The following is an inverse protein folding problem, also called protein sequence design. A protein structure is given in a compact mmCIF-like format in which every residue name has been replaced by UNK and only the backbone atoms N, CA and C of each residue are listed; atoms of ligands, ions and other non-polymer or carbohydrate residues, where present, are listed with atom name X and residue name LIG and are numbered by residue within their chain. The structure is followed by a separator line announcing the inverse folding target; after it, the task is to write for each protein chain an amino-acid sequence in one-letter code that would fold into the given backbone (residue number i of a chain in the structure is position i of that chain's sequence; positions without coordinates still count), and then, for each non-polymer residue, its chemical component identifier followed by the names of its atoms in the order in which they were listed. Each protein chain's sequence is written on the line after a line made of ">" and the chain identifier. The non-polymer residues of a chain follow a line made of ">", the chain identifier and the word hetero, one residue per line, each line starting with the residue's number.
data_IF_194213934431
#
_entry.id   IF_194213934431
#
_cell.length_a   1.000
_cell.length_b   1.000
_cell.length_c   1.000
_cell.angle_alpha   90.00
_cell.angle_beta   90.00
_cell.angle_gamma   90.00
#
_symmetry.space_group_name_H-M   'P 1'
#
loop_
_entity.id
_entity.type
_entity.pdbx_description
1 polymer ?
#
# COMPACT_ATOMS: atom_id res chain seq x y z
N UNK A 1 33.15 -3.28 -6.66
CA UNK A 1 32.21 -3.85 -7.56
C UNK A 1 30.46 -3.36 -7.12
N UNK A 2 30.87 -2.52 -5.99
CA UNK A 2 29.23 -2.42 -5.34
C UNK A 2 28.39 -1.08 -6.19
N UNK A 3 29.35 -0.41 -7.12
CA UNK A 3 29.05 1.01 -8.08
C UNK A 3 28.02 0.16 -9.35
N UNK A 4 27.98 -1.26 -9.22
CA UNK A 4 27.41 -1.25 -10.88
C UNK A 4 26.26 -1.33 -10.30
N UNK A 5 25.57 -2.24 -9.27
CA UNK A 5 24.54 -2.40 -8.52
C UNK A 5 23.11 -1.15 -8.90
N UNK A 6 23.99 0.04 -8.37
CA UNK A 6 23.45 1.05 -7.43
C UNK A 6 22.94 1.60 -9.02
N UNK A 7 23.73 1.80 -10.16
CA UNK A 7 22.95 1.89 -11.24
C UNK A 7 21.71 1.47 -11.49
N UNK A 8 21.63 0.19 -11.72
CA UNK A 8 20.33 -0.72 -12.00
C UNK A 8 19.00 -0.11 -10.80
N UNK A 9 19.50 -0.74 -9.94
CA UNK A 9 18.38 0.41 -8.93
C UNK A 9 17.81 1.82 -9.04
N UNK A 10 18.92 2.56 -9.43
CA UNK A 10 18.37 3.89 -9.92
C UNK A 10 17.12 4.24 -11.52
N UNK A 11 17.73 3.06 -12.09
CA UNK A 11 16.67 3.05 -13.53
C UNK A 11 15.60 1.92 -13.12
N UNK A 12 15.58 1.23 -12.22
CA UNK A 12 14.50 0.19 -11.74
C UNK A 12 13.21 1.24 -11.04
N UNK A 13 13.87 2.31 -9.85
CA UNK A 13 13.23 3.67 -9.99
C UNK A 13 12.53 4.31 -10.29
N UNK A 14 13.44 4.36 -11.71
CA UNK A 14 12.76 5.55 -12.54
C UNK A 14 11.85 4.99 -13.31
N UNK A 15 11.71 3.90 -13.82
CA UNK A 15 10.63 3.17 -14.65
C UNK A 15 9.53 2.60 -14.09
N UNK A 16 9.78 2.80 -12.75
CA UNK A 16 8.43 2.73 -11.49
C UNK A 16 7.53 3.83 -11.59
N UNK A 17 8.52 5.16 -11.75
CA UNK A 17 7.99 6.16 -11.69
C UNK A 17 7.03 7.03 -12.85
N UNK A 18 7.08 6.09 -14.08
CA UNK A 18 6.86 6.96 -15.18
C UNK A 18 4.83 6.24 -15.27
N UNK A 19 4.30 5.52 -14.59
CA UNK A 19 3.12 5.53 -14.76
C UNK A 19 1.80 5.83 -13.67
N UNK A 20 2.46 6.11 -12.59
CA UNK A 20 1.47 7.09 -12.16
C UNK A 20 1.77 8.40 -11.64
N UNK A 21 1.06 9.12 -13.15
CA UNK A 21 1.16 10.66 -12.93
C UNK A 21 0.69 11.74 -11.88
N UNK A 22 1.10 11.48 -10.72
CA UNK A 22 0.62 12.24 -10.06
C UNK A 22 2.42 11.94 -9.08
N UNK A 23 2.99 12.58 -9.44
CA UNK A 23 4.34 13.03 -7.93
C UNK A 23 3.78 14.03 -7.85
N UNK A 24 3.10 13.81 -6.27
CA UNK A 24 3.22 14.37 -5.09
C UNK A 24 4.48 14.74 -4.60
N UNK A 25 5.19 15.64 -4.97
CA UNK A 25 6.06 16.06 -4.51
C UNK A 25 7.34 15.03 -3.93
N UNK A 26 8.74 14.89 -4.25
CA UNK A 26 9.91 13.34 -3.66
C UNK A 26 10.08 13.73 -2.22
N UNK A 27 8.93 12.86 -1.70
CA UNK A 27 9.56 12.72 -0.17
C UNK A 27 10.90 13.08 -0.01
N UNK A 28 11.08 13.54 0.91
CA UNK A 28 12.00 13.53 1.65
C UNK A 28 12.66 11.79 2.32
N UNK A 29 13.90 11.69 1.92
CA UNK A 29 14.68 10.13 2.04
C UNK A 29 15.29 10.07 3.76
N UNK A 30 15.04 9.50 4.10
CA UNK A 30 15.63 9.14 5.77
C UNK A 30 17.35 9.50 5.77
N UNK A 31 17.88 9.00 4.71
CA UNK A 31 19.73 9.59 4.57
C UNK A 31 19.83 11.34 5.02
N UNK A 32 18.95 11.67 4.17
CA UNK A 32 18.61 13.16 4.60
C UNK A 32 17.93 14.13 5.77
N UNK A 33 17.67 12.92 6.56
CA UNK A 33 17.25 12.96 8.01
C UNK A 33 18.38 12.66 8.66
N UNK A 34 19.15 11.80 8.68
CA UNK A 34 20.31 10.91 9.86
C UNK A 34 21.25 12.34 9.61
N UNK A 35 21.24 13.03 8.14
CA UNK A 35 22.33 14.02 8.14
C UNK A 35 21.92 15.46 8.71
N UNK A 36 20.78 15.51 8.61
CA UNK A 36 20.32 16.68 9.92
C UNK A 36 20.99 16.55 11.25
N UNK A 37 20.38 15.30 11.64
CA UNK A 37 20.63 14.99 13.19
C UNK A 37 21.72 15.20 13.46
N UNK A 38 22.72 14.62 12.22
CA UNK A 38 24.43 15.05 13.09
C UNK A 38 24.88 16.03 12.76
N UNK A 39 24.18 17.16 11.62
CA UNK A 39 24.88 18.53 11.92
C UNK A 39 24.08 19.00 12.88
N UNK A 40 23.41 18.95 14.07
CA UNK A 40 22.50 19.46 15.11
C UNK A 40 21.77 21.01 14.06
N UNK A 41 21.50 20.64 12.91
CA UNK A 41 20.59 21.67 12.38
C UNK A 41 19.09 20.82 12.38
N UNK A 42 18.68 20.88 13.67
CA UNK A 42 17.30 20.63 13.64
C UNK A 42 16.00 21.39 12.86
N UNK A 43 16.12 21.45 10.88
CA UNK A 43 14.64 21.96 10.67
C UNK A 43 13.53 21.56 11.91
N UNK A 44 12.52 22.63 11.59
CA UNK A 44 11.12 22.44 12.24
C UNK A 44 10.53 21.13 12.01
N UNK A 45 10.88 19.64 12.82
CA UNK A 45 9.99 18.25 12.04
C UNK A 45 8.84 18.27 12.00
N UNK A 46 8.08 19.34 12.36
CA UNK A 46 6.40 19.48 12.33
C UNK A 46 6.21 19.52 10.98
N UNK A 47 6.95 20.32 9.84
CA UNK A 47 6.99 20.47 8.77
C UNK A 47 7.08 19.40 7.84
N UNK A 48 7.46 17.86 8.64
CA UNK A 48 7.69 17.07 7.28
C UNK A 48 6.85 16.36 7.15
N UNK A 49 6.01 16.29 5.80
CA UNK A 49 4.71 16.00 5.30
C UNK A 49 4.96 14.41 4.76
N UNK A 50 6.01 13.86 4.14
CA UNK A 50 6.16 12.78 3.31
C UNK A 50 7.80 12.42 3.89
N UNK A 51 7.71 10.98 4.30
CA UNK A 51 9.51 10.58 4.32
C UNK A 51 9.45 9.23 3.72
N UNK A 52 10.45 8.68 3.16
CA UNK A 52 10.65 7.35 2.40
C UNK A 52 11.71 6.73 3.55
N UNK A 53 11.23 5.59 4.00
CA UNK A 53 12.49 4.46 5.10
C UNK A 53 12.93 3.81 3.92
N UNK A 54 13.68 2.60 4.19
CA UNK A 54 14.42 1.31 3.40
C UNK A 54 14.29 0.09 4.03
N UNK A 55 14.09 0.12 5.71
CA UNK A 55 14.18 -0.93 7.00
C UNK A 55 13.47 -0.64 7.83
N UNK A 56 13.28 -1.77 8.49
CA UNK A 56 12.87 -1.49 10.76
C UNK A 56 13.63 -0.72 11.05
N UNK A 57 14.42 -0.34 11.61
CA UNK A 57 15.63 0.33 11.63
C UNK A 57 15.09 1.40 11.51
N UNK A 58 15.33 1.88 10.41
CA UNK A 58 14.90 3.40 9.82
C UNK A 58 13.63 4.04 10.60
N UNK A 59 12.18 2.92 10.56
CA UNK A 59 11.25 3.00 10.93
C UNK A 59 10.76 3.67 12.22
N UNK A 60 11.97 2.55 13.45
CA UNK A 60 11.39 3.29 14.37
C UNK A 60 12.19 4.13 14.91
N UNK A 61 13.45 4.78 14.43
CA UNK A 61 13.88 5.94 14.47
C UNK A 61 12.80 6.92 14.38
N UNK A 62 12.36 6.99 12.91
CA UNK A 62 11.16 8.14 11.99
C UNK A 62 9.71 7.89 13.60
N UNK A 63 9.31 7.02 14.34
CA UNK A 63 8.30 7.26 14.95
C UNK A 63 8.81 8.00 16.35
N UNK A 64 10.05 7.79 16.54
CA UNK A 64 10.40 8.87 17.55
C UNK A 64 10.71 10.37 17.25
N UNK A 65 11.13 10.25 16.17
CA UNK A 65 11.35 11.84 15.72
C UNK A 65 9.91 12.58 14.84
N UNK A 66 9.27 12.13 14.42
CA UNK A 66 8.85 12.71 13.64
C UNK A 66 7.11 11.88 13.65
N UNK A 67 6.46 11.82 14.91
CA UNK A 67 4.91 10.87 15.55
C UNK A 67 3.76 11.49 14.69
N UNK A 68 3.89 13.10 14.32
CA UNK A 68 2.99 13.78 13.60
C UNK A 68 2.89 13.58 12.13
N UNK A 69 4.07 12.68 11.62
CA UNK A 69 3.74 12.34 10.21
C UNK A 69 2.68 12.07 9.23
N UNK A 70 2.19 12.61 7.94
CA UNK A 70 0.95 12.47 7.63
C UNK A 70 0.89 11.61 5.77
N UNK A 71 2.40 11.50 5.60
CA UNK A 71 2.38 10.71 4.36
C UNK A 71 3.94 9.68 4.60
N UNK A 72 4.05 8.62 4.46
CA UNK A 72 4.79 8.08 4.71
C UNK A 72 5.31 6.69 3.62
N UNK A 73 6.16 6.63 3.05
CA UNK A 73 6.00 5.86 1.86
C UNK A 73 7.42 4.68 3.02
N UNK A 74 7.38 3.62 2.43
CA UNK A 74 7.95 2.31 3.01
C UNK A 74 8.52 1.48 1.53
N UNK A 75 9.97 1.11 2.05
CA UNK A 75 10.19 0.98 0.79
C UNK A 75 11.16 -0.52 2.15
N UNK A 76 11.11 -1.65 1.64
CA UNK A 76 11.39 -2.84 2.18
C UNK A 76 12.16 -3.40 1.46
N UNK A 77 13.80 -3.63 1.24
CA UNK A 77 14.39 -4.22 0.47
C UNK A 77 15.49 -5.05 1.37
N UNK A 78 15.16 -6.61 1.73
CA UNK A 78 15.86 -7.25 2.48
C UNK A 78 17.13 -7.77 1.56
N UNK A 79 18.30 -7.79 1.54
CA UNK A 79 19.31 -8.66 0.90
C UNK A 79 19.64 -9.73 1.89
N UNK A 80 19.42 -9.65 2.99
CA UNK A 80 19.98 -10.93 4.06
C UNK A 80 18.64 -12.06 4.28
N UNK A 81 18.78 -13.01 4.39
CA UNK A 81 18.01 -14.46 4.67
C UNK A 81 18.04 -14.25 6.12
N UNK A 82 18.48 -13.85 7.07
CA UNK A 82 18.28 -13.91 8.23
C UNK A 82 16.45 -13.75 8.65
N UNK A 83 16.60 -14.71 9.24
CA UNK A 83 14.52 -15.45 9.36
C UNK A 83 14.51 -14.71 10.37
N UNK A 84 15.12 -13.86 11.65
CA UNK A 84 14.79 -13.17 12.90
C UNK A 84 14.31 -11.79 12.44
N UNK A 85 14.34 -10.89 11.74
CA UNK A 85 13.77 -9.24 12.24
C UNK A 85 12.37 -10.01 11.88
N UNK A 86 11.49 -9.73 12.81
CA UNK A 86 10.45 -9.14 12.52
C UNK A 86 10.11 -8.19 12.23
N UNK A 87 10.26 -7.30 11.07
CA UNK A 87 9.55 -6.01 10.82
C UNK A 87 8.54 -5.57 11.89
N UNK A 88 8.12 -4.61 12.69
CA UNK A 88 7.32 -4.65 13.46
C UNK A 88 6.26 -3.95 12.74
N UNK A 89 5.30 -4.80 12.26
CA UNK A 89 4.27 -4.81 11.43
C UNK A 89 2.95 -3.92 11.86
N UNK A 90 3.62 -3.25 13.24
CA UNK A 90 2.38 -1.79 13.94
C UNK A 90 2.82 -0.68 13.70
N UNK A 91 2.12 0.49 12.99
CA UNK A 91 1.97 1.33 12.72
C UNK A 91 0.82 2.29 13.42
N UNK A 92 0.90 1.99 14.27
CA UNK A 92 -0.60 2.58 15.27
C UNK A 92 -0.08 4.07 16.06
N UNK A 93 0.93 3.51 16.12
CA UNK A 93 1.86 4.98 17.14
C UNK A 93 1.42 5.79 16.37
N UNK A 94 1.82 6.30 14.56
CA UNK A 94 1.20 7.13 14.00
C UNK A 94 0.04 7.68 13.78
N UNK A 95 -0.95 8.11 14.54
CA UNK A 95 -2.27 8.73 14.58
C UNK A 95 -2.38 9.61 13.69
N UNK A 96 -1.57 10.51 13.00
CA UNK A 96 -1.58 11.73 11.89
C UNK A 96 -1.61 11.11 11.02
N UNK A 97 -0.97 9.74 10.21
CA UNK A 97 -0.87 9.23 9.03
C UNK A 97 -2.09 9.34 8.59
N UNK A 98 -2.52 10.10 7.10
CA UNK A 98 -3.28 10.01 6.68
C UNK A 98 -3.12 8.93 5.12
N UNK A 99 -1.50 8.84 5.05
CA UNK A 99 -1.23 8.32 3.43
C UNK A 99 -0.03 7.15 4.04
N UNK A 100 -0.34 5.86 3.57
CA UNK A 100 0.82 4.84 3.39
C UNK A 100 0.85 4.40 1.97
N UNK A 101 2.05 4.07 2.04
CA UNK A 101 2.44 2.87 0.69
C UNK A 101 3.81 2.21 1.21
N UNK A 102 3.56 1.16 1.12
CA UNK A 102 4.38 0.04 1.52
C UNK A 102 4.90 -1.04 0.81
N UNK A 103 5.65 -0.89 0.34
CA UNK A 103 6.42 -1.63 -0.94
C UNK A 103 7.65 -2.24 -0.24
N UNK A 104 7.15 -3.74 -0.37
CA UNK A 104 8.19 -5.23 0.34
C UNK A 104 8.45 -5.90 -0.77
N UNK A 105 9.79 -6.18 -0.97
CA UNK A 105 10.55 -6.90 -2.15
C UNK A 105 10.94 -8.50 -0.90
N UNK A 106 11.12 -9.34 -1.40
CA UNK A 106 11.61 -10.42 -1.34
C UNK A 106 10.89 -11.98 -0.66
N UNK A 107 10.10 -10.95 0.64
CA UNK A 107 9.10 -11.87 1.21
C UNK A 107 8.07 -11.05 1.61
N UNK A 108 6.92 -12.08 1.60
CA UNK A 108 5.19 -11.70 2.18
C UNK A 108 4.97 -10.80 3.55
N UNK A 109 3.99 -10.13 3.96
CA UNK A 109 3.64 -9.09 4.63
C UNK A 109 2.70 -10.85 5.63
N UNK A 110 3.77 -10.10 7.07
CA UNK A 110 2.92 -11.11 7.78
C UNK A 110 1.35 -11.21 7.95
N UNK A 111 0.93 -12.17 9.29
CA UNK A 111 -0.61 -12.17 9.08
C UNK A 111 -0.95 -10.47 10.06
N UNK A 112 -0.57 -10.13 10.26
CA UNK A 112 -0.79 -8.87 11.50
C UNK A 112 -0.23 -7.80 11.42
N UNK A 113 -0.81 -7.06 10.33
CA UNK A 113 -0.63 -5.88 10.00
C UNK A 113 -1.51 -5.30 10.77
N UNK A 114 -1.17 -4.14 11.68
CA UNK A 114 -1.90 -2.92 11.97
C UNK A 114 -1.88 -1.61 11.79
N UNK A 115 -2.46 -1.02 11.33
CA UNK A 115 -2.44 0.34 10.32
C UNK A 115 -3.35 1.56 11.72
N UNK A 116 -2.95 2.48 11.47
CA UNK A 116 -3.48 3.82 12.25
C UNK A 116 -4.68 3.77 11.81
N UNK A 117 -6.05 4.11 12.82
CA UNK A 117 -7.48 4.20 12.49
C UNK A 117 -7.21 5.95 11.15
N UNK A 118 -6.68 6.79 11.54
CA UNK A 118 -6.76 8.02 10.73
C UNK A 118 -6.21 7.59 9.12
N UNK A 119 -6.16 6.61 8.97
CA UNK A 119 -5.49 6.30 7.76
C UNK A 119 -6.39 6.26 6.30
N UNK A 120 -6.35 7.22 5.49
CA UNK A 120 -7.11 7.57 3.94
C UNK A 120 -6.75 6.84 2.96
N UNK A 121 -5.62 6.56 2.45
CA UNK A 121 -5.00 6.05 1.76
C UNK A 121 -3.88 4.86 2.01
N UNK A 122 -4.06 3.98 1.56
CA UNK A 122 -3.34 2.71 1.72
C UNK A 122 -2.91 2.27 0.72
N UNK A 123 -1.45 1.95 0.14
CA UNK A 123 -0.76 1.01 -1.28
C UNK A 123 -0.12 0.00 -0.38
N UNK A 124 -0.20 -0.90 -0.66
CA UNK A 124 0.17 -2.04 -0.62
C UNK A 124 0.85 -2.78 -1.60
N UNK A 125 2.36 -3.11 -1.68
CA UNK A 125 2.84 -3.82 -2.91
C UNK A 125 3.85 -4.75 -2.38
N UNK A 126 3.74 -6.20 -3.05
CA UNK A 126 4.57 -6.82 -2.38
C UNK A 126 5.32 -7.45 -3.85
N UNK A 127 6.60 -8.25 -4.02
CA UNK A 127 7.27 -8.71 -4.83
C UNK A 127 7.99 -10.23 -4.55
N UNK A 128 6.98 -10.41 -4.13
CA UNK A 128 7.22 -12.34 -3.75
C UNK A 128 6.74 -13.27 -4.20
N UNK A 129 7.63 -14.07 -5.09
CA UNK A 129 7.05 -15.61 -5.96
C UNK A 129 6.18 -16.45 -5.11
N UNK A 130 6.12 -16.00 -3.92
CA UNK A 130 5.53 -17.00 -2.74
C UNK A 130 3.70 -16.28 -2.31
N UNK A 131 3.78 -15.02 -3.75
CA UNK A 131 2.44 -14.31 -3.12
C UNK A 131 1.25 -15.18 -2.04
N UNK A 132 1.40 -14.28 -0.83
CA UNK A 132 -0.02 -14.71 -0.08
C UNK A 132 -0.83 -13.44 0.00
N UNK A 133 -1.68 -13.93 0.45
CA UNK A 133 -2.83 -13.48 0.67
C UNK A 133 -3.15 -12.68 1.77
N UNK A 134 -3.86 -11.17 1.43
CA UNK A 134 -4.21 -9.79 1.94
C UNK A 134 -3.72 -10.22 3.62
N UNK A 135 -2.68 -9.12 4.44
CA UNK A 135 -2.18 -9.84 4.98
C UNK A 135 -2.76 -8.85 6.64
N UNK A 136 -4.10 -8.46 6.20
CA UNK A 136 -4.95 -7.62 7.25
C UNK A 136 -5.95 -8.00 8.07
N UNK A 137 -6.60 -8.19 9.20
CA UNK A 137 -7.63 -8.61 9.71
C UNK A 137 -7.91 -7.40 10.64
N UNK A 138 -8.03 -6.03 10.33
CA UNK A 138 -8.56 -5.51 11.14
C UNK A 138 -9.58 -4.13 10.70
N UNK A 139 -10.15 -3.24 10.89
CA UNK A 139 -11.20 -2.45 9.93
C UNK A 139 -9.93 -1.18 10.00
N UNK A 140 -10.49 -0.29 9.38
CA UNK A 140 -9.92 0.84 8.67
C UNK A 140 -11.09 1.37 8.38
N UNK A 141 -11.71 2.36 9.16
CA UNK A 141 -13.28 3.20 9.40
C UNK A 141 -12.92 4.06 8.17
N UNK A 142 -11.93 5.08 8.39
CA UNK A 142 -11.89 5.89 7.31
C UNK A 142 -10.72 6.13 6.00
N UNK A 143 -10.60 4.97 6.01
CA UNK A 143 -9.99 4.78 4.67
C UNK A 143 -10.54 4.17 3.00
N UNK A 144 -10.08 5.56 2.43
CA UNK A 144 -11.43 6.03 1.24
C UNK A 144 -10.43 5.52 -0.16
N UNK A 145 -9.16 5.26 -0.33
CA UNK A 145 -8.31 4.47 -1.08
C UNK A 145 -7.73 3.69 -0.48
N UNK A 146 -7.79 2.33 -1.65
CA UNK A 146 -6.80 0.82 -1.21
C UNK A 146 -6.79 0.63 -2.57
N UNK A 147 -4.90 0.31 -2.80
CA UNK A 147 -4.27 -0.11 -3.59
C UNK A 147 -3.39 -1.36 -3.45
N UNK A 148 -4.00 -2.14 -3.98
CA UNK A 148 -3.12 -3.68 -4.12
C UNK A 148 -2.25 -3.59 -5.10
N UNK A 149 -0.99 -4.18 -5.00
CA UNK A 149 -0.33 -4.41 -5.99
C UNK A 149 0.46 -5.90 -5.91
N UNK A 150 0.15 -6.49 -6.81
CA UNK A 150 1.17 -7.90 -6.71
C UNK A 150 0.71 -8.93 -5.72
N UNK A 151 -0.43 -9.29 -5.18
CA UNK A 151 -1.06 -10.16 -4.53
C UNK A 151 -1.52 -11.09 -5.15
N UNK A 152 -1.92 -12.26 -4.34
CA UNK A 152 -2.88 -13.61 -4.70
C UNK A 152 -3.45 -13.66 -3.32
N UNK A 153 -4.86 -13.32 -4.14
CA UNK A 153 -5.88 -13.25 -3.40
C UNK A 153 -6.96 -14.35 -2.97
N UNK A 154 -6.53 -15.64 -2.82
CA UNK A 154 -7.43 -16.61 -2.91
C UNK A 154 -8.26 -16.71 -1.91
N UNK A 155 -7.85 -16.18 -0.46
CA UNK A 155 -8.48 -16.46 0.68
C UNK A 155 -8.67 -14.82 1.32
N UNK A 156 -8.86 -13.90 0.41
CA UNK A 156 -9.38 -12.63 0.58
C UNK A 156 -10.46 -12.75 1.80
N UNK A 157 -10.53 -12.28 2.57
CA UNK A 157 -12.18 -12.64 3.51
C UNK A 157 -12.16 -11.43 3.77
N UNK A 158 -11.36 -9.96 3.54
CA UNK A 158 -11.98 -8.76 3.90
C UNK A 158 -13.69 -8.30 3.42
N UNK A 159 -14.47 -7.52 4.18
CA UNK A 159 -15.42 -7.47 4.27
C UNK A 159 -15.64 -5.67 4.28
N UNK A 160 -17.33 -5.51 3.71
CA UNK A 160 -17.67 -4.02 4.09
C UNK A 160 -17.67 -2.98 5.34
N UNK A 161 -17.84 -4.22 6.39
CA UNK A 161 -17.23 -3.35 7.31
C UNK A 161 -15.87 -3.26 7.66
N UNK A 162 -15.15 -3.71 7.23
CA UNK A 162 -13.70 -3.68 7.44
C UNK A 162 -13.76 -2.45 7.06
N UNK A 163 -13.97 -1.69 5.83
CA UNK A 163 -13.53 -0.17 4.64
C UNK A 163 -15.00 0.40 4.67
N UNK A 164 -16.00 0.97 5.99
CA UNK A 164 -16.93 1.43 5.75
C UNK A 164 -17.05 2.27 4.55
N UNK A 165 -15.76 3.29 4.50
CA UNK A 165 -15.69 4.59 3.85
C UNK A 165 -14.83 4.38 2.20
N UNK A 166 -14.55 3.46 1.64
CA UNK A 166 -13.99 2.89 0.93
C UNK A 166 -14.66 4.19 -0.43
N UNK A 167 -13.75 4.25 -1.31
CA UNK A 167 -14.50 4.88 -2.43
C UNK A 167 -13.63 4.68 -3.77
N UNK A 168 -12.53 3.95 -3.52
CA UNK A 168 -11.74 3.72 -4.90
C UNK A 168 -10.49 2.55 -4.44
N UNK A 169 -10.74 1.66 -5.17
CA UNK A 169 -10.14 0.32 -5.14
C UNK A 169 -9.73 -0.14 -6.09
N UNK A 170 -8.18 -0.22 -6.33
CA UNK A 170 -7.23 -0.61 -7.27
C UNK A 170 -6.45 -1.64 -7.22
N UNK A 171 -6.72 -2.58 -7.89
CA UNK A 171 -5.64 -3.30 -8.25
C UNK A 171 -4.43 -3.83 -8.87
N UNK A 172 -3.60 -4.17 -9.11
CA UNK A 172 -2.65 -4.22 -10.17
C UNK A 172 -1.89 -5.31 -9.78
N UNK A 173 -1.29 -6.01 -11.01
CA UNK A 173 -0.57 -6.92 -11.01
C UNK A 173 -1.45 -8.37 -10.15
N UNK A 174 -3.03 -8.45 -9.49
CA UNK A 174 -2.99 -9.22 -8.96
C UNK A 174 -4.10 -10.66 -9.38
N UNK A 175 -3.75 -11.61 -8.69
CA UNK A 175 -4.49 -13.17 -9.54
C UNK A 175 -5.10 -13.88 -8.36
N UNK A 176 -5.70 -14.42 -8.78
CA UNK A 176 -6.53 -15.99 -7.65
C UNK A 176 -7.54 -15.82 -6.74
N UNK A 177 -8.42 -14.34 -7.62
CA UNK A 177 -9.78 -14.13 -7.01
C UNK A 177 -10.00 -15.13 -6.98
N UNK A 178 -10.76 -16.12 -5.64
CA UNK A 178 -11.99 -17.03 -5.31
C UNK A 178 -13.30 -16.29 -5.60
N UNK A 179 -13.86 -17.02 -4.76
CA UNK A 179 -15.67 -16.49 -4.99
C UNK A 179 -15.87 -15.53 -3.77
N UNK A 180 -15.01 -14.68 -3.41
CA UNK A 180 -15.44 -14.19 -2.19
C UNK A 180 -15.46 -12.54 -1.85
N UNK A 181 -14.72 -12.14 -3.39
CA UNK A 181 -14.50 -10.46 -2.93
C UNK A 181 -16.19 -9.57 -3.27
N UNK A 182 -17.28 -10.90 -2.65
CA UNK A 182 -18.72 -9.92 -2.65
C UNK A 182 -18.83 -8.88 -1.99
N UNK A 183 -18.11 -9.33 -0.66
CA UNK A 183 -18.54 -7.89 0.12
C UNK A 183 -17.97 -6.58 0.01
N UNK A 184 -16.99 -6.57 -0.93
CA UNK A 184 -16.82 -4.98 -1.26
C UNK A 184 -18.19 -4.41 -2.50
N UNK A 185 -18.73 -5.02 -3.56
CA UNK A 185 -19.46 -4.92 -3.82
C UNK A 185 -20.76 -4.17 -2.80
N UNK A 186 -20.82 -4.33 -1.74
CA UNK A 186 -21.98 -3.80 -0.92
C UNK A 186 -21.08 -2.51 -0.29
N UNK A 187 -20.50 -2.02 -0.54
CA UNK A 187 -19.85 -0.58 -0.11
C UNK A 187 -20.56 0.32 -0.46
N UNK A 188 -21.60 1.06 -0.07
CA UNK A 188 -22.09 1.86 -0.27
C UNK A 188 -21.62 3.41 -1.11
N UNK A 189 -20.21 3.38 -0.49
CA UNK A 189 -19.42 4.54 -0.55
C UNK A 189 -18.54 4.61 -2.14
N UNK A 190 -18.44 3.30 -2.46
CA UNK A 190 -17.60 2.74 -3.61
C UNK A 190 -18.03 3.53 -4.68
N UNK A 191 -16.92 4.56 -5.37
CA UNK A 191 -16.95 5.86 -6.69
C UNK A 191 -16.68 4.66 -7.84
N UNK A 192 -15.43 3.98 -7.62
CA UNK A 192 -14.14 3.32 -8.51
C UNK A 192 -13.54 1.98 -8.12
N UNK A 193 -13.47 0.87 -9.29
CA UNK A 193 -13.20 -0.31 -9.12
C UNK A 193 -12.22 -0.19 -9.99
N UNK A 194 -10.50 -0.25 -10.20
CA UNK A 194 -9.62 -0.61 -11.30
C UNK A 194 -8.77 -1.40 -11.04
N UNK A 195 -8.89 -2.25 -12.26
CA UNK A 195 -7.91 -3.72 -12.44
C UNK A 195 -7.00 -3.49 -13.38
N UNK A 196 -5.65 -3.44 -13.04
CA UNK A 196 -4.60 -3.14 -14.05
C UNK A 196 -4.00 -4.78 -13.96
N UNK A 197 -3.56 -5.33 -15.31
CA UNK A 197 -2.72 -6.33 -15.17
C UNK A 197 -3.40 -7.97 -14.58
N UNK A 198 -4.26 -7.63 -14.26
CA UNK A 198 -4.97 -8.86 -13.40
C UNK A 198 -5.74 -10.15 -13.94
N UNK A 199 -4.95 -10.78 -14.05
CA UNK A 199 -5.43 -12.15 -14.47
C UNK A 199 -7.68 -12.76 -14.58
N UNK A 200 -7.35 -13.41 -15.58
CA UNK A 200 -8.80 -13.51 -16.02
C UNK A 200 -10.06 -13.40 -15.48
N UNK A 201 -10.17 -14.06 -14.09
CA UNK A 201 -11.12 -14.05 -13.15
C UNK A 201 -11.64 -13.16 -12.90
N UNK A 202 -10.61 -11.61 -13.29
CA UNK A 202 -11.38 -9.98 -12.82
C UNK A 202 -12.17 -9.36 -13.66
N UNK A 203 -12.58 -10.37 -14.59
CA UNK A 203 -13.80 -10.22 -15.45
C UNK A 203 -15.18 -10.13 -14.83
N UNK A 204 -14.97 -11.49 -14.93
CA UNK A 204 -15.77 -11.85 -13.97
C UNK A 204 -16.81 -11.19 -12.50
N UNK A 205 -15.68 -11.26 -11.97
CA UNK A 205 -15.71 -10.50 -10.56
C UNK A 205 -16.13 -8.93 -11.13
N UNK A 206 -15.36 -8.29 -11.94
CA UNK A 206 -15.88 -6.57 -12.06
C UNK A 206 -17.63 -6.57 -12.82
N UNK A 207 -17.65 -7.68 -13.54
CA UNK A 207 -19.01 -7.06 -13.88
C UNK A 207 -20.13 -7.58 -12.80
N UNK A 208 -20.18 -8.73 -12.36
CA UNK A 208 -20.61 -9.12 -10.82
C UNK A 208 -21.15 -8.00 -9.95
N UNK A 209 -19.85 -7.39 -9.40
CA UNK A 209 -19.92 -6.18 -9.07
C UNK A 209 -20.73 -5.31 -8.94
N UNK A 210 -20.24 -4.55 -10.55
CA UNK A 210 -21.41 -3.64 -11.12
C UNK A 210 -22.97 -4.03 -11.48
N UNK A 211 -23.06 -5.08 -11.34
CA UNK A 211 -24.59 -5.48 -11.34
C UNK A 211 -24.92 -5.21 -9.83
N UNK A 212 -24.49 -5.90 -9.10
CA UNK A 212 -25.04 -6.01 -7.81
C UNK A 212 -24.67 -4.47 -6.91
N UNK A 213 -24.15 -3.13 -7.55
CA UNK A 213 -23.82 -1.97 -6.64
C UNK A 213 -25.22 -1.42 -7.63
N UNK A 214 -25.89 -1.43 -8.94
CA UNK A 214 -26.30 -0.84 -10.03
C UNK A 214 -27.79 -1.63 -8.57
N UNK A 215 -27.86 -3.04 -8.56
CA UNK A 215 -29.23 -3.32 -8.05
C UNK A 215 -29.14 -2.27 -6.05
N UNK A 216 -28.18 -2.10 -6.03
CA UNK A 216 -28.26 -0.90 -4.45
C UNK A 216 -28.21 -0.06 -4.81
N UNK A 217 -28.76 0.95 -6.04
CA UNK A 217 -28.98 2.10 -6.68
C UNK A 217 -27.34 3.00 -6.36
N UNK A 218 -26.45 2.07 -7.20
CA UNK A 218 -25.30 2.98 -7.01
C UNK A 218 -24.69 2.72 -8.34
N UNK A 219 -25.20 3.79 -9.21
CA UNK A 219 -25.64 3.49 -10.66
C UNK A 219 -23.99 4.29 -11.24
N UNK A 220 -23.52 4.87 -10.60
CA UNK A 220 -22.31 5.78 -10.63
C UNK A 220 -20.89 5.32 -10.52
N UNK A 221 -21.42 3.92 -10.40
CA UNK A 221 -19.75 2.96 -10.18
C UNK A 221 -18.99 3.05 -11.16
N UNK A 222 -17.67 3.56 -11.19
CA UNK A 222 -16.91 3.49 -12.49
C UNK A 222 -16.51 2.06 -12.56
N UNK A 223 -16.32 1.63 -13.53
CA UNK A 223 -15.28 -0.07 -13.50
C UNK A 223 -14.42 0.35 -14.79
N UNK A 224 -13.16 0.42 -14.10
CA UNK A 224 -12.35 0.47 -15.21
C UNK A 224 -11.08 -1.18 -15.25
N UNK A 225 -10.93 -1.95 -16.34
CA UNK A 225 -10.24 -2.99 -16.73
C UNK A 225 -9.07 -2.28 -17.73
N UNK A 226 -7.94 -2.36 -17.59
CA UNK A 226 -6.71 -2.04 -18.43
C UNK A 226 -5.70 -3.23 -18.53
N UNK A 227 -5.68 -3.71 -19.79
CA UNK A 227 -4.34 -5.01 -20.25
C UNK A 227 -4.87 -6.20 -19.07
N UNK A 228 -5.93 -6.57 -19.25
CA UNK A 228 -6.36 -8.10 -19.01
C UNK A 228 -5.14 -9.28 -19.19
N UNK A 229 -4.18 -10.57 -18.09
CA UNK A 229 -3.86 -10.96 -18.57
C UNK A 229 -4.45 -12.54 -18.61
#
# INVERSE_FOLDING_TARGET
>A
MAYAALRSLAQILQSASREDGILEKNPIRFDLIEKWIVSSSKPDFMDIKALLVRGSSELEEVIKIIPNIKKLEIHYEDEEVDREYYFPENLVYLHKLESLKWIKFGFSFSEKLNFPTSLKKLTLDQDNVFRKDMPFAGSLPNLQVLKLKRFLLKSWRVDCTHFPSLERFVLKYCYGFGSNPVKIREIPTLRSIEFYQCGGSILTLAKNIQEKQRRLGNDDLQVLIVNPI
#
